data_IF_351938125954
#
_entry.id   IF_351938125954
#
_cell.length_a   1.000
_cell.length_b   1.000
_cell.length_c   1.000
_cell.angle_alpha   90.00
_cell.angle_beta   90.00
_cell.angle_gamma   90.00
#
_symmetry.space_group_name_H-M   'P 1'
#
loop_
_entity.id
_entity.type
_entity.pdbx_description
1 polymer ?
#
# COMPACT_ATOMS: atom_id res chain seq x y z
N UNK A 1 -31.19 2.73 12.87
CA UNK A 1 -29.90 2.20 13.16
C UNK A 1 -28.69 2.34 14.03
N UNK A 2 -28.14 1.82 13.95
CA UNK A 2 -27.07 1.48 15.56
C UNK A 2 -25.61 2.52 15.03
N UNK A 3 -25.33 3.94 15.53
CA UNK A 3 -24.30 4.62 15.29
C UNK A 3 -22.92 4.10 15.00
N UNK A 4 -22.79 2.80 15.78
CA UNK A 4 -21.57 1.97 16.35
C UNK A 4 -21.21 1.19 14.81
N UNK A 5 -21.97 1.04 13.90
CA UNK A 5 -21.78 0.05 12.62
C UNK A 5 -21.38 1.32 11.66
N UNK A 6 -21.88 1.97 11.92
CA UNK A 6 -21.41 3.20 10.44
C UNK A 6 -19.55 3.95 10.84
N UNK A 7 -19.06 3.87 12.54
CA UNK A 7 -17.95 4.44 12.78
C UNK A 7 -17.09 3.29 12.08
N UNK A 8 -17.37 1.74 12.67
CA UNK A 8 -16.72 1.00 12.20
C UNK A 8 -16.54 0.41 10.68
N UNK A 9 -17.80 0.82 10.21
CA UNK A 9 -17.76 0.69 8.70
C UNK A 9 -16.71 1.88 7.70
N UNK A 10 -16.61 3.03 8.26
CA UNK A 10 -15.88 3.72 7.92
C UNK A 10 -14.18 3.58 8.48
N UNK A 11 -14.27 3.22 9.55
CA UNK A 11 -12.57 2.44 9.94
C UNK A 11 -11.77 1.58 8.78
N UNK A 12 -12.93 0.24 8.54
CA UNK A 12 -12.61 -0.52 7.58
C UNK A 12 -12.27 -0.21 5.97
N UNK A 13 -12.71 1.00 5.38
CA UNK A 13 -13.15 1.68 4.47
C UNK A 13 -11.60 2.18 4.53
N UNK A 14 -10.90 3.37 5.39
CA UNK A 14 -9.76 3.91 5.92
C UNK A 14 -8.75 2.43 6.34
N UNK A 15 -8.82 1.41 6.23
CA UNK A 15 -7.57 0.37 6.53
C UNK A 15 -7.57 -0.21 5.03
N UNK A 16 -8.38 -0.32 4.41
CA UNK A 16 -8.25 -1.39 3.80
C UNK A 16 -8.48 -0.41 2.25
N UNK A 17 -8.40 0.47 2.26
CA UNK A 17 -7.82 1.62 1.26
C UNK A 17 -6.33 1.67 1.06
N UNK A 18 -5.98 1.96 2.63
CA UNK A 18 -4.45 2.22 3.48
C UNK A 18 -3.63 0.62 2.83
N UNK A 19 -4.41 -0.51 3.24
CA UNK A 19 -3.31 -1.64 2.67
C UNK A 19 -3.83 -1.93 1.07
N UNK A 20 -4.51 -1.23 0.95
CA UNK A 20 -4.31 -1.48 -0.87
C UNK A 20 -5.40 -2.97 -1.27
N UNK A 21 -6.34 -3.05 -0.11
CA UNK A 21 -7.43 -4.79 -0.26
C UNK A 21 -8.26 -4.52 -1.53
N UNK A 22 -9.19 -3.54 -1.67
CA UNK A 22 -9.82 -3.00 -2.59
C UNK A 22 -11.17 -3.86 -2.21
N UNK A 23 -11.57 -4.00 -0.36
CA UNK A 23 -12.96 -4.11 -0.25
C UNK A 23 -13.20 -2.81 0.34
N UNK A 24 -14.76 -2.92 0.33
CA UNK A 24 -15.81 -1.66 0.53
C UNK A 24 -16.88 -2.67 1.40
N UNK A 25 -17.20 -1.61 2.52
CA UNK A 25 -18.49 -2.26 3.04
C UNK A 25 -19.59 -1.42 2.45
N UNK A 26 -19.28 -1.13 1.13
CA UNK A 26 -20.79 0.01 0.78
C UNK A 26 -21.05 1.24 1.14
N UNK A 27 -19.69 1.75 1.79
CA UNK A 27 -20.22 2.99 1.89
C UNK A 27 -19.26 3.56 1.09
N UNK A 28 -18.20 3.50 0.80
CA UNK A 28 -17.77 4.15 -0.30
C UNK A 28 -18.69 5.38 -1.39
N UNK A 29 -19.38 4.74 -2.50
CA UNK A 29 -20.53 5.10 -2.44
C UNK A 29 -21.56 6.69 -1.70
N UNK A 30 -21.14 6.95 -0.87
CA UNK A 30 -21.94 7.72 0.17
C UNK A 30 -21.03 8.94 0.22
N UNK A 31 -19.23 8.63 0.46
CA UNK A 31 -18.62 9.93 0.49
C UNK A 31 -18.82 10.95 -0.32
N UNK A 32 -19.03 12.05 0.36
CA UNK A 32 -19.17 13.18 -0.54
C UNK A 32 -17.25 13.74 -1.61
N UNK A 33 -17.50 14.39 -2.19
CA UNK A 33 -16.82 14.61 -3.23
C UNK A 33 -15.22 14.67 -2.54
N UNK A 34 -14.80 15.39 -1.47
CA UNK A 34 -13.49 16.14 -0.84
C UNK A 34 -13.35 14.43 -0.08
N UNK A 35 -14.42 13.50 0.96
CA UNK A 35 -13.76 11.90 1.04
C UNK A 35 -13.04 11.56 0.11
N UNK A 36 -13.80 11.24 -1.20
CA UNK A 36 -13.23 10.59 -2.10
C UNK A 36 -11.58 10.93 -2.67
N UNK A 37 -11.40 11.98 -2.65
CA UNK A 37 -10.11 11.91 -2.82
C UNK A 37 -9.05 11.97 -1.49
N UNK A 38 -9.97 11.99 -0.85
CA UNK A 38 -8.98 11.73 0.52
C UNK A 38 -8.00 10.19 0.66
N UNK A 39 -9.49 9.24 0.33
CA UNK A 39 -9.69 7.70 0.26
C UNK A 39 -8.30 7.39 -0.93
N UNK A 40 -8.29 8.55 -2.10
CA UNK A 40 -7.97 7.68 -3.37
C UNK A 40 -6.41 8.07 -2.87
N UNK A 41 -6.01 9.62 -2.42
CA UNK A 41 -4.91 9.99 -1.93
C UNK A 41 -4.03 8.49 -0.44
N UNK A 42 -4.89 8.29 0.34
CA UNK A 42 -4.54 7.02 0.89
C UNK A 42 -4.12 5.67 0.23
N UNK A 43 -4.90 5.44 -0.63
CA UNK A 43 -4.23 4.22 -1.19
C UNK A 43 -3.07 4.28 -2.19
N UNK A 44 -3.18 5.53 -2.85
CA UNK A 44 -1.87 6.12 -3.21
C UNK A 44 -0.19 6.07 -2.27
N UNK A 45 -0.79 6.73 -0.99
CA UNK A 45 -0.10 6.34 0.26
C UNK A 45 0.47 4.97 0.51
N UNK A 46 -0.41 4.04 0.46
CA UNK A 46 -0.64 2.96 1.31
C UNK A 46 0.27 2.35 -0.43
N UNK A 47 0.08 2.20 -1.14
CA UNK A 47 1.04 1.74 -2.07
C UNK A 47 2.19 2.05 -2.24
N UNK A 48 2.79 3.22 -2.05
CA UNK A 48 4.07 4.13 -2.40
C UNK A 48 4.74 3.73 -1.46
N UNK A 49 3.99 3.64 -0.17
CA UNK A 49 4.87 3.74 0.85
C UNK A 49 5.47 2.54 1.36
N UNK A 50 4.56 1.18 0.63
CA UNK A 50 5.13 -0.02 0.91
C UNK A 50 6.23 -0.12 -0.23
N UNK A 51 6.24 -0.13 -1.62
CA UNK A 51 7.34 0.27 -2.08
C UNK A 51 8.73 0.88 -1.77
N UNK A 52 8.84 2.22 -1.10
CA UNK A 52 9.45 2.77 -0.68
C UNK A 52 10.09 2.05 0.81
N UNK A 53 9.74 1.60 1.58
CA UNK A 53 10.02 0.78 2.70
C UNK A 53 10.50 -0.42 2.01
N UNK A 54 10.22 -0.92 0.78
CA UNK A 54 10.75 -2.26 0.72
C UNK A 54 12.27 -1.99 -0.33
N UNK A 55 11.84 -0.74 -1.17
CA UNK A 55 12.94 -0.09 -1.68
C UNK A 55 14.28 -0.07 -0.36
N UNK A 56 14.05 0.74 0.41
CA UNK A 56 15.28 1.44 1.58
C UNK A 56 15.83 0.25 2.38
N UNK A 57 14.96 -0.91 2.05
CA UNK A 57 15.80 -2.39 2.92
C UNK A 57 16.65 -2.73 2.41
N UNK A 58 16.03 -3.14 1.24
CA UNK A 58 16.65 -3.92 0.01
C UNK A 58 17.55 -3.38 -1.18
N UNK A 59 17.62 -1.43 -0.66
CA UNK A 59 18.63 -0.83 -1.21
C UNK A 59 19.95 -1.49 -1.12
N UNK A 60 20.89 -2.16 -1.85
CA UNK A 60 21.72 -2.53 -2.02
C UNK A 60 22.62 -0.76 -1.94
N UNK A 61 23.13 -0.42 -0.45
CA UNK A 61 24.10 1.08 -0.67
C UNK A 61 25.09 1.02 -1.58
N UNK A 62 25.64 -0.18 -2.59
CA UNK A 62 26.91 -0.42 -2.56
C UNK A 62 26.46 -1.02 -3.92
N UNK A 63 26.37 -0.81 -5.30
CA UNK A 63 26.19 -1.74 -6.33
C UNK A 63 27.93 -1.84 -6.48
N UNK A 64 28.14 -3.03 -6.04
CA UNK A 64 29.29 -3.90 -5.91
C UNK A 64 30.16 -3.67 -7.86
N UNK A 65 30.94 -2.96 -7.71
CA UNK A 65 31.94 -2.43 -8.93
C UNK A 65 32.78 -3.60 -9.27
N UNK A 66 32.72 -4.77 -8.12
CA UNK A 66 33.51 -5.78 -8.28
C UNK A 66 32.72 -7.20 -8.96
N UNK A 67 32.48 -7.05 -10.41
CA UNK A 67 32.15 -8.63 -11.10
C UNK A 67 32.79 -9.62 -10.86
N UNK A 68 32.47 -10.38 -10.03
CA UNK A 68 32.88 -11.61 -10.16
C UNK A 68 33.03 -12.63 -11.13
N UNK A 69 34.28 -13.33 -11.16
CA UNK A 69 34.48 -13.81 -12.44
C UNK A 69 33.46 -15.20 -12.17
N UNK A 70 32.85 -15.26 -13.83
CA UNK A 70 31.57 -16.65 -13.68
C UNK A 70 31.97 -17.98 -13.91
N UNK A 71 32.24 -18.56 -12.80
CA UNK A 71 32.53 -19.62 -12.69
C UNK A 71 31.80 -20.97 -13.60
N UNK A 72 32.04 -21.61 -14.28
CA UNK A 72 31.50 -22.75 -15.09
C UNK A 72 31.20 -23.62 -14.99
N UNK A 73 30.36 -24.04 -13.31
CA UNK A 73 30.39 -25.49 -12.89
C UNK A 73 30.04 -26.09 -13.62
N UNK A 74 30.64 -26.96 -14.43
CA UNK A 74 30.42 -28.34 -14.83
C UNK A 74 30.18 -29.71 -13.82
N UNK A 75 28.78 -29.63 -13.86
CA UNK A 75 28.19 -30.71 -13.33
C UNK A 75 28.31 -32.13 -14.40
#
# INVERSE_FOLDING_TARGET
ADPELESIQVFFEVVSAFATVGLSTGVTSNFTIPGQLVLILTMYIGRVGVLLLVSTIFAEQNPSAIQYPEENLFV
#
